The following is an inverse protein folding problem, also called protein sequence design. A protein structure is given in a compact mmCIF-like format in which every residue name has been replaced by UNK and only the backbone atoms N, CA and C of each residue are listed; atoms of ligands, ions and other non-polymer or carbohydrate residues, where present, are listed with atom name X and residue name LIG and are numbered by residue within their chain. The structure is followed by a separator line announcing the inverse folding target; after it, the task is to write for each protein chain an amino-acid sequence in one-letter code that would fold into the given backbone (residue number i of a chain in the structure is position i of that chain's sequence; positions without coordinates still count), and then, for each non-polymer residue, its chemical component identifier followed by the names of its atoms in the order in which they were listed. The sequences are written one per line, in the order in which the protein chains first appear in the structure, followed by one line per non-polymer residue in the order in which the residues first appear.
data_IF_619799047237
#
_entry.id   IF_619799047237
#
_cell.length_a   1.000
_cell.length_b   1.000
_cell.length_c   1.000
_cell.angle_alpha   90.00
_cell.angle_beta   90.00
_cell.angle_gamma   90.00
#
_symmetry.space_group_name_H-M   'P 1'
#
loop_
_entity.id
_entity.type
_entity.pdbx_description
1 polymer ?
#
# COMPACT_ATOMS: atom_id res chain seq x y z
N UNK A 1 -20.04 2.29 -0.81
CA UNK A 1 -20.35 3.02 -1.65
C UNK A 1 -21.45 2.05 -2.28
N UNK A 2 -22.90 1.94 -2.65
CA UNK A 2 -24.13 1.64 -3.90
C UNK A 2 -23.39 1.91 -4.97
N UNK A 3 -23.22 1.16 -6.27
CA UNK A 3 -23.44 1.48 -7.36
C UNK A 3 -23.77 0.95 -8.23
N UNK A 4 -24.82 1.44 -9.27
CA UNK A 4 -25.36 1.15 -10.35
C UNK A 4 -24.15 0.48 -11.86
N UNK A 5 -24.46 -0.66 -11.88
CA UNK A 5 -23.32 -0.93 -12.96
C UNK A 5 -24.14 -1.89 -13.83
N UNK A 6 -24.11 -1.97 -14.96
CA UNK A 6 -24.98 -2.35 -16.40
C UNK A 6 -23.92 -3.60 -16.57
N UNK A 7 -24.35 -5.16 -16.45
CA UNK A 7 -23.40 -6.29 -16.57
C UNK A 7 -24.73 -6.93 -17.43
N UNK A 8 -23.91 -7.68 -18.42
CA UNK A 8 -23.71 -8.73 -19.64
C UNK A 8 -25.33 -9.98 -18.28
N UNK A 9 -25.92 -10.04 -19.35
CA UNK A 9 -26.90 -11.08 -19.05
C UNK A 9 -26.08 -12.91 -18.27
N UNK A 10 -24.56 -12.54 -19.41
CA UNK A 10 -24.27 -14.14 -19.25
C UNK A 10 -23.29 -13.54 -18.11
N UNK A 11 -22.38 -12.84 -17.85
CA UNK A 11 -21.84 -13.08 -16.85
C UNK A 11 -22.72 -12.72 -15.17
N UNK A 12 -23.75 -11.69 -15.28
CA UNK A 12 -24.66 -12.15 -14.51
C UNK A 12 -24.86 -13.64 -13.60
N UNK A 13 -25.20 -14.00 -14.97
CA UNK A 13 -25.40 -15.88 -14.39
C UNK A 13 -24.58 -16.55 -13.65
N UNK A 14 -23.31 -16.36 -14.24
CA UNK A 14 -22.13 -16.88 -13.19
C UNK A 14 -21.56 -16.24 -12.07
N UNK A 15 -21.86 -14.90 -12.14
CA UNK A 15 -21.90 -14.57 -10.60
C UNK A 15 -22.76 -14.85 -9.93
N UNK A 16 -23.92 -14.65 -10.25
CA UNK A 16 -24.95 -15.46 -9.27
C UNK A 16 -24.51 -17.26 -8.96
N UNK A 17 -24.34 -18.24 -9.84
CA UNK A 17 -23.77 -18.99 -9.65
C UNK A 17 -22.94 -19.22 -7.99
N UNK A 18 -21.49 -18.48 -8.88
CA UNK A 18 -20.97 -18.09 -7.68
C UNK A 18 -20.97 -17.82 -6.35
N UNK A 19 -21.79 -16.52 -6.16
CA UNK A 19 -22.55 -16.47 -4.89
C UNK A 19 -23.66 -17.25 -4.43
N UNK A 20 -24.07 -18.18 -4.82
CA UNK A 20 -24.61 -19.45 -4.33
C UNK A 20 -23.64 -20.58 -3.34
N UNK A 21 -21.93 -20.63 -4.16
CA UNK A 21 -21.20 -21.62 -3.64
C UNK A 21 -20.29 -20.96 -2.74
N UNK A 22 -20.24 -19.47 -2.62
CA UNK A 22 -19.46 -18.72 -1.76
C UNK A 22 -20.12 -18.13 -0.41
N UNK A 23 -21.49 -17.90 -0.36
CA UNK A 23 -22.52 -17.37 0.73
C UNK A 23 -22.43 -16.10 0.98
N UNK A 24 -21.74 -15.16 -0.22
CA UNK A 24 -21.26 -14.05 0.16
C UNK A 24 -22.37 -13.00 -0.69
N UNK A 25 -22.58 -12.06 -0.09
CA UNK A 25 -23.39 -10.70 -0.88
C UNK A 25 -23.15 -10.37 -2.62
N UNK A 26 -23.96 -10.58 -3.30
CA UNK A 26 -23.54 -10.41 -4.64
C UNK A 26 -22.76 -9.32 -4.42
N UNK A 27 -23.07 -7.99 -3.96
CA UNK A 27 -22.14 -6.78 -4.00
C UNK A 27 -20.22 -6.96 -3.12
N UNK A 28 -20.50 -7.74 -2.69
CA UNK A 28 -18.89 -8.43 -1.75
C UNK A 28 -18.81 -9.42 -3.12
N UNK A 29 -18.92 -10.26 -3.52
CA UNK A 29 -18.47 -11.06 -4.66
C UNK A 29 -17.91 -10.33 -5.44
N UNK A 30 -18.80 -9.36 -6.38
CA UNK A 30 -18.50 -8.28 -6.97
C UNK A 30 -17.24 -7.14 -7.09
N UNK A 31 -17.20 -6.83 -5.63
CA UNK A 31 -16.06 -6.05 -5.22
C UNK A 31 -14.90 -6.86 -5.48
N UNK A 32 -14.81 -7.81 -4.32
CA UNK A 32 -14.11 -8.66 -4.77
C UNK A 32 -13.01 -8.71 -5.73
N UNK A 33 -14.11 -9.40 -6.99
CA UNK A 33 -13.65 -9.86 -8.38
C UNK A 33 -12.64 -8.64 -9.09
N UNK A 34 -13.81 -7.60 -8.64
CA UNK A 34 -13.20 -6.28 -9.56
C UNK A 34 -11.92 -5.71 -8.59
N UNK A 35 -11.91 -5.83 -7.76
CA UNK A 35 -10.57 -5.65 -6.88
C UNK A 35 -9.28 -6.96 -7.29
N UNK A 36 -9.34 -8.12 -7.98
CA UNK A 36 -8.65 -8.92 -8.05
C UNK A 36 -8.23 -8.26 -9.48
N UNK A 37 -8.99 -8.55 -10.48
CA UNK A 37 -8.97 -7.64 -12.09
C UNK A 37 -8.57 -6.15 -11.76
N UNK A 38 -8.37 -5.53 -11.01
CA UNK A 38 -7.43 -4.16 -11.10
C UNK A 38 -6.41 -4.42 -11.08
N UNK A 39 -6.48 -5.07 -9.29
CA UNK A 39 -4.62 -5.72 -8.70
C UNK A 39 -4.20 -6.37 -10.29
N UNK A 40 -4.43 -7.41 -10.87
CA UNK A 40 -3.55 -7.86 -12.08
C UNK A 40 -3.12 -7.03 -12.88
N UNK A 41 -4.31 -5.76 -13.47
CA UNK A 41 -3.90 -4.79 -14.43
C UNK A 41 -2.54 -3.58 -13.99
N UNK A 42 -2.98 -3.32 -12.85
CA UNK A 42 -2.05 -2.81 -12.01
C UNK A 42 -0.71 -3.12 -11.82
N UNK A 43 -0.46 -4.11 -11.88
CA UNK A 43 0.59 -5.11 -11.59
C UNK A 43 1.91 -4.65 -12.96
N UNK A 44 0.59 -4.22 -14.45
CA UNK A 44 1.52 -3.59 -15.24
C UNK A 44 2.22 -2.39 -15.15
N UNK A 45 1.81 -1.25 -14.41
CA UNK A 45 2.14 -0.24 -13.44
C UNK A 45 3.39 -0.65 -12.94
N UNK A 46 4.35 -1.26 -12.81
CA UNK A 46 5.12 -1.27 -11.67
C UNK A 46 5.76 -0.02 -11.26
N UNK A 47 5.50 0.28 -10.27
CA UNK A 47 6.34 1.24 -9.50
C UNK A 47 7.27 0.54 -9.33
N UNK A 48 8.15 1.51 -10.18
CA UNK A 48 9.94 1.50 -10.32
C UNK A 48 10.29 0.80 -9.28
N UNK A 49 10.90 -0.14 -8.71
CA UNK A 49 11.95 -0.28 -7.42
C UNK A 49 12.09 0.96 -6.72
N UNK A 50 11.96 1.13 -5.44
CA UNK A 50 12.69 2.54 -4.77
C UNK A 50 14.02 2.65 -5.17
N UNK A 51 14.63 3.52 -5.95
CA UNK A 51 16.19 4.43 -6.01
C UNK A 51 16.42 4.27 -4.53
N UNK A 52 17.55 2.95 -4.11
CA UNK A 52 18.37 3.57 -3.32
C UNK A 52 18.80 4.71 -3.10
N UNK A 53 18.53 6.38 -2.90
CA UNK A 53 19.48 7.28 -2.85
C UNK A 53 20.30 7.28 -1.49
N UNK A 54 21.65 7.31 -2.30
CA UNK A 54 22.82 7.29 -1.32
C UNK A 54 23.69 8.84 -1.91
N UNK A 55 23.72 9.36 -0.98
CA UNK A 55 24.22 10.87 -0.99
C UNK A 55 25.62 11.00 -0.09
N UNK A 56 26.47 11.41 -0.15
CA UNK A 56 27.45 11.86 1.15
C UNK A 56 26.82 12.75 2.35
N UNK A 57 26.66 12.33 3.46
CA UNK A 57 25.90 13.06 4.81
C UNK A 57 26.45 13.76 5.52
N UNK A 58 27.93 13.66 4.97
CA UNK A 58 29.29 14.43 5.64
C UNK A 58 28.97 14.52 7.27
N UNK A 59 29.72 12.96 7.74
CA UNK A 59 29.36 12.29 9.11
C UNK A 59 29.79 13.30 10.46
N UNK A 60 28.65 13.74 10.89
CA UNK A 60 29.16 14.40 11.98
C UNK A 60 29.89 13.96 13.47
N UNK A 61 29.49 12.57 13.33
CA UNK A 61 29.07 11.89 14.68
C UNK A 61 29.93 10.58 14.24
N UNK A 62 30.99 10.52 14.57
CA UNK A 62 31.56 8.93 14.77
C UNK A 62 30.84 7.54 15.40
N UNK A 63 30.38 6.99 14.50
CA UNK A 63 29.58 5.44 15.11
C UNK A 63 29.94 4.96 15.62
N UNK A 64 31.03 4.72 15.98
CA UNK A 64 32.39 4.16 16.75
C UNK A 64 32.19 4.08 18.35
N UNK A 65 32.21 6.02 18.56
CA UNK A 65 31.88 6.20 20.18
C UNK A 65 30.59 6.21 20.60
N UNK A 66 30.39 5.26 20.73
CA UNK A 66 28.88 5.03 21.97
C UNK A 66 28.76 6.33 22.63
N UNK A 67 29.28 7.13 23.67
CA UNK A 67 29.51 8.21 23.91
C UNK A 67 28.24 9.10 23.06
N UNK A 68 29.42 9.43 22.04
CA UNK A 68 29.12 10.41 21.17
C UNK A 68 27.71 10.57 19.95
N UNK A 69 27.51 9.09 20.13
CA UNK A 69 26.22 8.49 19.57
C UNK A 69 24.99 8.59 19.91
N UNK A 70 25.17 8.45 21.44
CA UNK A 70 24.07 8.29 22.59
C UNK A 70 23.52 10.13 22.94
N UNK A 71 24.92 11.01 23.02
CA UNK A 71 24.31 12.22 22.80
C UNK A 71 23.85 13.08 21.90
N UNK A 72 24.15 12.38 20.54
CA UNK A 72 23.60 12.81 19.67
C UNK A 72 22.27 12.34 19.41
N UNK A 73 22.07 11.09 19.58
CA UNK A 73 20.66 10.68 19.89
C UNK A 73 19.68 11.28 20.28
N UNK A 74 20.26 11.99 21.86
CA UNK A 74 19.17 12.62 23.46
C UNK A 74 19.04 14.05 22.97
N UNK A 75 19.62 14.51 22.42
CA UNK A 75 19.77 15.96 22.11
C UNK A 75 18.72 16.19 20.97
N UNK A 76 17.95 15.32 19.99
CA UNK A 76 17.31 15.44 18.83
C UNK A 76 16.06 15.83 19.67
N UNK A 77 15.55 15.64 20.63
CA UNK A 77 14.12 16.14 21.65
C UNK A 77 14.01 17.64 21.36
N UNK A 78 15.24 18.87 21.05
CA UNK A 78 14.41 20.09 21.05
C UNK A 78 14.78 20.38 19.72
N UNK A 79 14.58 19.66 18.97
CA UNK A 79 14.26 20.10 16.97
C UNK A 79 13.15 20.14 16.21
N UNK A 80 11.64 19.89 17.46
CA UNK A 80 10.60 19.75 16.76
C UNK A 80 10.26 20.77 17.57
N UNK A 81 10.58 21.52 17.42
CA UNK A 81 9.49 23.02 17.67
C UNK A 81 9.82 24.20 17.08
N UNK A 82 9.66 24.33 15.37
CA UNK A 82 9.52 25.80 15.41
C UNK A 82 8.26 25.56 14.28
N UNK A 83 6.99 26.22 14.17
CA UNK A 83 5.80 26.12 14.08
C UNK A 83 6.20 26.29 12.17
#
# INVERSE_FOLDING_TARGET
MRTTIDIDAPILREVKALQVREGKSLGRLVSDLLARALKSEGARVATPPGEWIAKPMGARVDLMDKETLHRALDGKKARERVP
#
